data_IF_366164517135
#
_entry.id   IF_366164517135
#
_cell.length_a   1.000
_cell.length_b   1.000
_cell.length_c   1.000
_cell.angle_alpha   90.00
_cell.angle_beta   90.00
_cell.angle_gamma   90.00
#
_symmetry.space_group_name_H-M   'P 1'
#
loop_
_entity.id
_entity.type
_entity.pdbx_description
1 polymer ?
#
# COMPACT_ATOMS: atom_id res chain seq x y z
N UNK A 1 24.98 9.45 0.02
CA UNK A 1 23.65 9.16 0.50
C UNK A 1 22.74 10.39 -0.31
N UNK A 2 23.28 11.63 1.29
CA UNK A 2 22.99 13.07 1.32
C UNK A 2 22.27 13.44 -0.08
N UNK A 3 22.66 13.43 -1.17
CA UNK A 3 22.65 13.87 -3.10
C UNK A 3 21.52 13.52 -3.19
N UNK A 4 21.22 11.97 -3.13
CA UNK A 4 20.31 11.50 -3.49
C UNK A 4 19.16 11.86 -2.70
N UNK A 5 19.15 11.81 -1.53
CA UNK A 5 17.57 12.46 -0.88
C UNK A 5 17.40 13.73 -1.40
N UNK A 6 17.85 14.88 -1.16
CA UNK A 6 18.44 15.76 -1.97
C UNK A 6 16.96 16.39 -3.43
N UNK A 7 17.97 14.82 -4.38
CA UNK A 7 17.35 14.81 -5.38
C UNK A 7 15.93 14.67 -5.32
N UNK A 8 15.31 13.58 -4.41
CA UNK A 8 13.84 13.62 -4.33
C UNK A 8 13.75 14.03 -3.00
N UNK A 9 13.98 15.40 -2.12
CA UNK A 9 13.75 16.62 -1.98
C UNK A 9 12.79 17.24 -3.14
N UNK A 10 13.11 17.12 -4.47
CA UNK A 10 13.21 18.02 -5.31
C UNK A 10 11.76 17.51 -5.87
N UNK A 11 11.62 16.09 -6.38
CA UNK A 11 10.20 15.30 -7.10
C UNK A 11 9.35 15.58 -6.29
N UNK A 12 9.41 15.31 -4.61
CA UNK A 12 8.86 14.23 -4.03
C UNK A 12 7.16 16.15 -3.82
N UNK A 13 7.92 16.65 -3.85
CA UNK A 13 6.70 17.99 -3.93
C UNK A 13 5.57 17.94 -5.74
N UNK A 14 5.91 17.42 -6.44
CA UNK A 14 5.28 16.89 -7.79
C UNK A 14 4.85 16.09 -7.55
N UNK A 15 4.91 15.32 -6.67
CA UNK A 15 4.16 13.84 -6.12
C UNK A 15 2.86 14.16 -5.20
N UNK A 16 3.15 14.79 -4.40
CA UNK A 16 2.57 15.50 -3.32
C UNK A 16 0.63 15.58 -4.10
N UNK A 17 0.11 16.55 -5.00
CA UNK A 17 -0.90 16.42 -5.28
C UNK A 17 -1.81 15.30 -5.75
N UNK A 18 -1.06 14.54 -6.84
CA UNK A 18 -1.58 12.81 -6.59
C UNK A 18 -1.70 11.93 -5.71
N UNK A 19 -0.96 12.20 -4.46
CA UNK A 19 -1.03 11.48 -3.03
C UNK A 19 -2.03 12.04 -2.89
N UNK A 20 -2.09 13.44 -2.74
CA UNK A 20 -3.53 13.98 -1.51
C UNK A 20 -4.66 13.87 -2.17
N UNK A 21 -4.61 13.67 -3.48
CA UNK A 21 -5.72 12.99 -4.36
C UNK A 21 -6.34 11.89 -4.14
N UNK A 22 -5.36 10.78 -3.68
CA UNK A 22 -5.45 9.59 -3.97
C UNK A 22 -6.61 9.62 -1.80
N UNK A 23 -6.11 10.77 -1.26
CA UNK A 23 -6.58 10.97 0.17
C UNK A 23 -8.27 10.52 -0.14
N UNK A 24 -8.65 11.62 -1.70
CA UNK A 24 -10.17 12.13 -1.70
C UNK A 24 -10.87 10.33 -2.16
N UNK A 25 -10.39 9.13 -2.47
CA UNK A 25 -11.00 7.85 -3.02
C UNK A 25 -11.60 7.49 -2.27
N UNK A 26 -12.62 6.83 -2.06
CA UNK A 26 -13.46 6.33 -1.63
C UNK A 26 -13.33 4.33 -1.39
N UNK A 27 -12.88 4.08 -0.66
CA UNK A 27 -12.90 2.16 -0.83
C UNK A 27 -13.83 1.42 0.00
N UNK A 28 -14.85 2.50 0.16
CA UNK A 28 -16.53 1.90 0.61
C UNK A 28 -17.30 2.14 -0.42
N UNK A 29 -17.09 0.84 -1.61
CA UNK A 29 -17.26 0.65 -2.53
C UNK A 29 -18.93 -0.33 -2.69
N UNK A 30 -19.53 0.06 -3.88
CA UNK A 30 -20.75 -0.93 -4.24
C UNK A 30 -20.46 -1.53 -5.39
N UNK A 31 -21.33 -2.73 -5.63
CA UNK A 31 -20.86 -3.34 -7.27
C UNK A 31 -20.85 -2.68 -8.45
N UNK A 32 -21.50 -1.60 -8.36
CA UNK A 32 -21.40 -0.76 -10.05
C UNK A 32 -20.12 0.44 -9.43
N UNK A 33 -19.63 0.69 -8.52
CA UNK A 33 -19.06 1.39 -7.98
C UNK A 33 -17.52 0.76 -8.46
N UNK A 34 -17.42 -0.57 -7.78
CA UNK A 34 -16.37 -1.07 -8.45
C UNK A 34 -15.97 -1.95 -9.72
N UNK A 35 -17.10 -2.38 -10.34
CA UNK A 35 -16.95 -2.16 -11.83
C UNK A 35 -16.62 -1.02 -12.14
N UNK A 36 -17.01 0.01 -12.56
CA UNK A 36 -16.65 1.24 -13.01
C UNK A 36 -15.20 1.37 -12.63
N UNK A 37 -14.62 1.42 -11.62
CA UNK A 37 -13.01 1.17 -11.25
C UNK A 37 -12.02 0.62 -11.92
N UNK A 38 -13.30 -0.62 -12.60
CA UNK A 38 -12.15 -1.55 -13.45
C UNK A 38 -11.57 -1.09 -14.60
N UNK A 39 -12.71 -0.32 -15.14
CA UNK A 39 -12.34 0.51 -16.57
C UNK A 39 -11.98 1.93 -16.12
N UNK A 40 -12.37 2.37 -15.57
CA UNK A 40 -12.13 4.18 -14.99
C UNK A 40 -11.17 4.21 -13.63
N UNK A 41 -9.78 3.53 -14.06
CA UNK A 41 -9.12 3.28 -12.78
C UNK A 41 -8.89 4.76 -11.80
N UNK A 42 -9.42 4.77 -10.59
CA UNK A 42 -9.43 6.15 -9.88
C UNK A 42 -8.15 6.85 -9.58
N UNK A 43 -7.19 6.61 -9.44
CA UNK A 43 -5.65 7.10 -8.88
C UNK A 43 -4.79 6.43 -9.33
N UNK A 44 -4.39 5.08 -9.62
CA UNK A 44 -3.44 4.09 -10.12
C UNK A 44 -2.60 4.51 -10.74
N UNK A 45 -2.92 4.78 -11.75
CA UNK A 45 -2.60 5.59 -13.80
C UNK A 45 -2.21 6.52 -13.47
N UNK A 46 -2.85 7.74 -12.66
CA UNK A 46 -2.18 8.88 -12.81
C UNK A 46 -1.69 9.18 -11.32
N UNK A 47 -0.79 8.16 -10.52
CA UNK A 47 0.20 7.98 -9.95
C UNK A 47 1.39 7.81 -10.92
N UNK A 48 1.29 6.54 -11.21
CA UNK A 48 2.31 6.00 -12.07
C UNK A 48 2.92 6.73 -13.34
N UNK A 49 2.02 7.44 -14.01
CA UNK A 49 2.29 8.36 -14.91
C UNK A 49 3.06 9.41 -14.38
N UNK A 50 2.51 10.12 -13.43
CA UNK A 50 3.32 11.26 -12.27
C UNK A 50 4.54 10.84 -12.23
N UNK A 51 5.06 9.43 -11.75
CA UNK A 51 6.41 9.04 -11.51
C UNK A 51 7.47 9.10 -12.55
N UNK A 52 6.60 8.43 -13.45
CA UNK A 52 7.23 8.40 -14.88
C UNK A 52 7.31 9.20 -15.44
N UNK A 53 6.63 10.32 -15.51
CA UNK A 53 7.18 11.98 -15.88
C UNK A 53 8.31 12.77 -14.98
N UNK A 54 8.41 11.87 -13.78
CA UNK A 54 9.66 12.94 -12.73
C UNK A 54 10.46 12.11 -12.52
N UNK A 55 10.66 11.08 -12.92
CA UNK A 55 11.54 9.78 -12.49
C UNK A 55 12.39 9.37 -13.60
N UNK A 56 11.85 9.07 -14.96
CA UNK A 56 12.20 8.21 -16.44
C UNK A 56 13.11 9.21 -16.76
N UNK A 57 12.92 9.93 -16.99
CA UNK A 57 14.19 10.81 -17.40
C UNK A 57 15.51 11.16 -16.96
N UNK A 58 15.62 10.58 -15.64
CA UNK A 58 16.92 10.58 -15.42
C UNK A 58 17.49 9.72 -15.06
N UNK A 59 16.97 8.58 -15.38
CA UNK A 59 17.46 6.83 -16.03
C UNK A 59 19.00 7.56 -16.84
N UNK A 60 18.97 7.84 -17.95
CA UNK A 60 19.90 7.46 -19.22
C UNK A 60 21.33 8.80 -18.43
N UNK A 61 20.96 9.65 -17.44
CA UNK A 61 21.75 10.41 -16.87
C UNK A 61 22.49 9.74 -15.53
N UNK A 62 22.38 8.90 -15.16
CA UNK A 62 22.95 8.27 -13.95
C UNK A 62 22.89 7.18 -14.09
N UNK A 63 24.12 6.28 -13.21
CA UNK A 63 24.05 5.04 -13.43
C UNK A 63 23.08 4.35 -12.76
N UNK A 64 23.27 2.97 -13.23
CA UNK A 64 21.97 2.22 -12.83
C UNK A 64 21.77 1.70 -11.46
N UNK A 65 23.20 1.90 -10.53
CA UNK A 65 22.78 1.65 -8.76
C UNK A 65 22.34 3.16 -8.53
N UNK A 66 22.51 3.86 -9.03
CA UNK A 66 22.15 5.53 -8.20
C UNK A 66 21.22 5.87 -9.10
N UNK A 67 20.10 5.32 -10.24
CA UNK A 67 18.90 5.60 -10.82
C UNK A 67 17.96 4.25 -10.01
N UNK A 68 18.66 3.35 -9.79
CA UNK A 68 18.09 1.86 -8.77
C UNK A 68 17.77 2.76 -7.12
N UNK A 69 18.71 3.62 -6.60
CA UNK A 69 18.99 4.21 -5.24
C UNK A 69 17.82 5.08 -5.46
N UNK A 70 17.96 6.22 -5.94
CA UNK A 70 17.00 7.26 -6.50
C UNK A 70 15.12 6.75 -6.44
N UNK A 71 15.16 5.30 -6.86
CA UNK A 71 13.79 5.35 -7.39
C UNK A 71 13.37 4.75 -5.78
N UNK A 72 14.15 3.65 -5.31
CA UNK A 72 14.00 3.55 -3.85
C UNK A 72 13.49 4.31 -3.31
N UNK A 73 13.86 5.76 -2.90
CA UNK A 73 14.11 6.55 -2.49
C UNK A 73 12.58 7.19 -2.48
N UNK A 74 12.63 7.61 -3.63
CA UNK A 74 10.75 7.71 -4.47
C UNK A 74 9.78 7.10 -3.79
N UNK A 75 9.71 5.53 -3.58
CA UNK A 75 9.06 4.46 -3.98
C UNK A 75 9.22 4.54 -2.13
N UNK A 76 10.07 5.16 -1.01
CA UNK A 76 9.92 4.88 0.91
C UNK A 76 9.13 6.45 0.40
N UNK A 77 9.00 7.55 0.10
CA UNK A 77 8.34 8.46 0.11
C UNK A 77 6.64 8.31 -0.06
N UNK A 78 6.52 7.58 -1.51
CA UNK A 78 5.37 7.50 -2.17
C UNK A 78 4.41 6.41 -1.37
N UNK A 79 4.96 4.99 -1.11
CA UNK A 79 3.99 4.12 0.20
C UNK A 79 4.24 4.52 1.08
N UNK A 80 5.50 5.41 1.97
CA UNK A 80 4.61 6.05 3.50
C UNK A 80 3.70 7.02 3.05
N UNK A 81 3.58 7.69 2.50
CA UNK A 81 2.18 9.10 2.36
C UNK A 81 0.89 7.41 2.08
N UNK A 82 1.14 6.74 0.81
CA UNK A 82 -0.33 6.22 0.85
C UNK A 82 -0.56 5.15 2.18
N UNK A 83 0.49 4.40 2.92
CA UNK A 83 0.21 3.49 4.04
C UNK A 83 -0.83 5.04 5.15
N UNK A 84 -0.13 5.67 5.25
CA UNK A 84 -0.99 7.07 5.87
C UNK A 84 -2.16 7.59 5.47
N UNK A 85 -2.26 7.16 4.27
CA UNK A 85 -3.59 7.77 3.90
C UNK A 85 -4.85 6.38 3.63
N UNK A 86 -4.22 5.27 4.02
CA UNK A 86 -5.26 4.01 3.77
C UNK A 86 -5.67 3.76 4.93
N UNK A 87 -4.82 4.32 6.03
CA UNK A 87 -4.99 4.06 7.67
C UNK A 87 -5.87 4.71 8.11
N UNK A 88 -6.09 6.14 7.36
CA UNK A 88 -7.23 6.97 7.43
C UNK A 88 -8.71 6.50 7.46
N UNK A 89 -8.69 5.53 6.47
CA UNK A 89 -9.97 5.69 5.44
C UNK A 89 -10.97 4.28 6.08
N UNK A 90 -12.02 4.28 5.88
CA UNK A 90 -12.83 2.76 5.78
C UNK A 90 -13.04 1.97 4.74
N UNK A 91 -13.03 0.55 4.63
CA UNK A 91 -13.31 -0.75 3.32
C UNK A 91 -14.42 -1.31 3.66
N UNK A 92 -15.31 -1.10 2.51
CA UNK A 92 -16.29 -2.31 2.47
C UNK A 92 -15.50 -3.65 1.44
N UNK A 93 -16.22 -4.73 1.51
CA UNK A 93 -15.48 -6.11 1.22
C UNK A 93 -14.71 -6.05 -0.07
N UNK A 94 -15.10 -5.00 -1.49
CA UNK A 94 -14.98 -4.66 -2.60
C UNK A 94 -13.66 -3.77 -2.40
N UNK A 95 -13.83 -2.62 -1.28
CA UNK A 95 -12.79 -1.72 -1.45
C UNK A 95 -11.33 -2.69 -0.99
N UNK A 96 -11.41 -3.68 -0.07
CA UNK A 96 -10.35 -4.68 0.38
C UNK A 96 -9.94 -5.12 -0.97
N UNK A 97 -9.97 -5.58 -2.23
CA UNK A 97 -10.37 -6.10 -3.44
C UNK A 97 -10.02 -5.31 -4.06
N UNK A 98 -10.20 -4.11 -4.34
CA UNK A 98 -9.65 -2.79 -4.85
C UNK A 98 -8.44 -2.45 -4.72
N UNK A 99 -8.21 -2.52 -3.13
CA UNK A 99 -7.03 -2.23 -2.42
C UNK A 99 -6.09 -3.41 -2.66
N UNK A 100 -6.21 -4.50 -3.00
CA UNK A 100 -5.14 -5.72 -3.38
C UNK A 100 -4.76 -5.07 -4.79
N UNK A 101 -5.96 -4.95 -5.77
CA UNK A 101 -5.42 -4.74 -7.26
C UNK A 101 -4.17 -3.65 -7.37
N UNK A 102 -5.03 -2.58 -6.50
CA UNK A 102 -4.40 -1.27 -6.86
C UNK A 102 -2.97 -1.57 -6.54
N UNK A 103 -2.53 -2.25 -5.35
CA UNK A 103 -1.29 -2.57 -4.80
C UNK A 103 -0.24 -3.52 -5.67
N UNK A 104 -1.00 -4.34 -5.96
CA UNK A 104 -0.70 -5.36 -7.41
C UNK A 104 -0.20 -4.58 -8.70
N UNK A 105 -0.68 -3.45 -9.23
CA UNK A 105 -0.60 -2.63 -9.94
C UNK A 105 0.85 -1.59 -10.03
N UNK A 106 1.08 -1.07 -8.69
CA UNK A 106 1.73 -0.48 -8.13
C UNK A 106 2.89 -1.18 -8.30
N UNK A 107 3.07 -2.27 -7.54
CA UNK A 107 4.34 -3.64 -7.74
C UNK A 107 4.79 -3.88 -9.18
N UNK A 108 3.69 -4.17 -9.83
CA UNK A 108 4.12 -4.21 -11.06
C UNK A 108 4.96 -3.53 -12.13
N UNK A 109 3.81 -2.21 -11.67
CA UNK A 109 4.83 -1.30 -12.33
C UNK A 109 6.17 -0.67 -12.11
N UNK A 110 6.31 -0.44 -10.50
CA UNK A 110 7.70 -0.01 -10.08
C UNK A 110 8.81 -1.04 -10.37
N UNK A 111 8.86 -2.83 -10.26
CA UNK A 111 9.53 -3.50 -10.91
C UNK A 111 9.71 -3.53 -12.17
N UNK A 112 9.00 -2.45 -13.06
CA UNK A 112 10.14 -2.73 -14.10
C UNK A 112 10.79 -1.45 -14.58
N UNK A 113 10.29 -0.07 -13.45
CA UNK A 113 11.51 0.69 -12.95
C UNK A 113 12.92 0.64 -13.10
N UNK A 114 13.07 -0.74 -11.95
CA UNK A 114 14.08 -0.85 -11.46
C UNK A 114 14.85 -1.85 -11.52
N UNK A 115 16.17 -2.48 -11.47
CA UNK A 115 16.87 -3.83 -11.27
C UNK A 115 16.46 -4.32 -10.22
N UNK A 116 16.54 -3.53 -8.79
CA UNK A 116 16.19 -4.09 -7.63
C UNK A 116 14.83 -4.32 -7.27
N UNK A 117 14.44 -5.66 -6.62
CA UNK A 117 12.89 -5.73 -5.90
C UNK A 117 12.60 -4.67 -5.36
N UNK A 118 11.12 -4.14 -5.55
CA UNK A 118 10.48 -3.27 -4.79
C UNK A 118 9.48 -4.15 -3.85
N UNK A 119 9.38 -4.86 -3.79
CA UNK A 119 8.31 -5.98 -3.42
C UNK A 119 8.44 -5.29 -1.16
N UNK A 120 9.51 -5.23 -1.15
CA UNK A 120 10.09 -4.99 0.23
C UNK A 120 9.00 -4.08 0.76
N UNK A 121 9.36 -2.80 -0.28
CA UNK A 121 8.76 -1.13 -0.16
C UNK A 121 7.59 -1.51 0.37
N UNK A 122 6.82 -2.58 -0.63
CA UNK A 122 5.08 -2.49 -0.54
C UNK A 122 4.73 -3.28 0.14
N UNK A 123 5.40 -4.11 0.80
CA UNK A 123 5.51 -5.44 1.89
C UNK A 123 4.21 -4.94 2.90
N UNK A 124 3.76 -3.63 3.37
CA UNK A 124 2.90 -2.88 4.53
C UNK A 124 1.79 -2.88 3.81
N UNK A 125 1.35 -2.17 2.54
CA UNK A 125 0.64 -2.10 2.10
C UNK A 125 -0.24 -3.26 1.75
N UNK A 126 0.63 -4.47 1.07
CA UNK A 126 -0.33 -5.53 0.59
C UNK A 126 -0.38 -6.44 1.71
N UNK A 127 0.29 -6.63 2.86
CA UNK A 127 -0.26 -7.26 4.24
C UNK A 127 -1.65 -6.42 4.83
N UNK A 128 -2.17 -4.87 4.75
CA UNK A 128 -3.20 -4.63 4.89
C UNK A 128 -4.09 -4.95 4.01
N UNK A 129 -4.07 -4.77 2.63
CA UNK A 129 -4.62 -5.68 1.82
C UNK A 129 -5.02 -6.39 1.90
N UNK A 130 -4.29 -8.07 2.39
CA UNK A 130 -4.41 -9.16 2.84
C UNK A 130 -5.48 -9.07 4.13
N UNK A 131 -5.11 -8.03 5.28
CA UNK A 131 -5.87 -8.20 6.46
C UNK A 131 -7.40 -7.97 5.93
N UNK A 132 -7.63 -6.66 5.29
CA UNK A 132 -8.87 -6.18 4.37
C UNK A 132 -9.40 -7.45 3.88
N UNK A 133 -9.28 -8.03 3.24
CA UNK A 133 -9.87 -8.98 2.13
C UNK A 133 -10.26 -10.38 3.37
N UNK A 134 -9.98 -10.54 4.05
CA UNK A 134 -10.58 -11.81 5.50
C UNK A 134 -12.09 -11.35 5.28
N UNK A 135 -12.37 -12.51 5.32
CA UNK A 135 -14.21 -12.48 5.35
C UNK A 135 -14.25 -12.54 6.95
N UNK A 136 -13.26 -13.08 7.88
CA UNK A 136 -13.85 -13.18 9.26
C UNK A 136 -12.28 -12.18 9.86
N UNK A 137 -12.64 -11.39 11.08
CA UNK A 137 -11.47 -11.27 11.61
C UNK A 137 -10.45 -12.95 12.49
N UNK A 138 -11.41 -13.44 12.62
CA UNK A 138 -10.17 -15.04 13.24
C UNK A 138 -9.29 -15.62 12.36
N UNK A 139 -9.71 -15.16 10.68
CA UNK A 139 -8.86 -15.91 10.02
C UNK A 139 -7.48 -14.74 10.14
N UNK A 140 -7.68 -13.89 10.68
CA UNK A 140 -5.79 -13.81 10.96
C UNK A 140 -5.19 -14.48 11.53
N UNK A 141 -5.51 -15.70 12.32
CA UNK A 141 -4.55 -16.13 13.04
C UNK A 141 -4.24 -18.17 12.40
N UNK A 142 -4.83 -17.77 11.11
CA UNK A 142 -4.38 -18.67 10.04
C UNK A 142 -3.29 -17.95 9.38
N UNK A 143 -2.94 -17.30 9.86
CA UNK A 143 -1.92 -16.38 8.98
C UNK A 143 -1.07 -15.44 10.40
N UNK A 144 -0.63 -15.49 11.38
CA UNK A 144 0.17 -15.12 12.35
C UNK A 144 0.79 -15.76 12.70
N UNK A 145 1.86 -15.34 13.71
CA UNK A 145 2.75 -16.09 14.26
C UNK A 145 2.87 -17.30 14.09
N UNK A 146 3.44 -18.06 14.70
CA UNK A 146 3.82 -19.93 13.83
C UNK A 146 3.04 -20.23 13.06
N UNK A 147 1.81 -19.57 12.63
CA UNK A 147 0.90 -20.32 11.27
C UNK A 147 1.17 -18.92 10.21
N UNK A 148 2.08 -18.06 10.28
CA UNK A 148 2.17 -17.07 9.26
C UNK A 148 3.11 -18.08 7.82
N UNK A 149 3.42 -19.07 8.26
CA UNK A 149 4.07 -19.54 6.92
C UNK A 149 5.07 -19.28 6.09
N UNK A 150 5.28 -18.72 4.80
CA UNK A 150 6.45 -17.67 4.17
C UNK A 150 6.21 -16.13 4.55
N UNK A 151 4.92 -15.93 5.43
CA UNK A 151 4.82 -14.44 5.14
C UNK A 151 5.79 -14.12 6.47
N UNK A 152 6.93 -12.91 6.50
CA UNK A 152 7.26 -12.00 6.75
C UNK A 152 6.73 -10.86 7.66
N UNK A 153 5.65 -11.06 8.39
CA UNK A 153 4.79 -9.38 8.82
C UNK A 153 5.90 -8.75 9.06
N UNK A 154 5.02 -7.00 8.98
CA UNK A 154 5.93 -6.10 8.65
C UNK A 154 5.09 -4.93 9.60
N UNK A 155 4.01 -5.01 10.09
CA UNK A 155 3.07 -4.86 10.87
C UNK A 155 3.17 -5.62 12.31
N UNK A 156 3.11 -4.85 12.84
CA UNK A 156 3.13 -4.84 14.55
C UNK A 156 1.61 -5.36 15.01
N UNK A 157 1.52 -5.94 16.58
CA UNK A 157 0.03 -6.49 16.55
C UNK A 157 -0.74 -5.56 16.52
N UNK A 158 -0.72 -4.74 17.13
CA UNK A 158 -1.29 -2.91 16.87
C UNK A 158 -1.77 -2.64 15.97
N UNK A 159 -1.15 -2.70 15.08
CA UNK A 159 -1.47 -2.04 13.42
C UNK A 159 -2.38 -3.23 13.01
N UNK A 160 -2.16 -4.77 12.85
CA UNK A 160 -3.05 -5.38 12.74
C UNK A 160 -4.81 -5.09 12.98
N UNK A 161 -4.55 -5.28 14.46
CA UNK A 161 -5.82 -5.09 14.86
C UNK A 161 -6.36 -3.41 14.07
N UNK A 162 -5.64 -2.04 14.34
CA UNK A 162 -6.14 -1.10 13.43
C UNK A 162 -6.31 -1.61 12.01
N UNK A 163 -5.46 -2.05 11.59
CA UNK A 163 -6.36 -2.38 9.83
C UNK A 163 -7.39 -3.36 10.23
N UNK A 164 -7.66 -4.49 11.10
CA UNK A 164 -8.96 -4.74 10.93
C UNK A 164 -10.02 -3.98 11.28
N UNK A 165 -10.01 -2.85 11.79
CA UNK A 165 -10.56 -2.47 12.58
C UNK A 165 -11.57 -0.70 11.36
N UNK A 166 -10.27 -0.91 10.14
CA UNK A 166 -10.75 -0.31 8.95
C UNK A 166 -12.26 -0.75 8.52
N UNK A 167 -12.64 -2.02 8.59
CA UNK A 167 -13.66 -2.97 7.66
C UNK A 167 -14.74 -2.69 8.67
N UNK A 168 -16.10 -2.37 7.41
CA UNK A 168 -17.30 -1.36 8.51
C UNK A 168 -18.06 -2.86 9.01
N UNK A 169 -18.00 -4.16 8.68
CA UNK A 169 -18.49 -5.06 8.98
C UNK A 169 -17.96 -5.54 9.79
N UNK A 170 -16.63 -5.64 10.25
CA UNK A 170 -15.94 -6.55 11.21
C UNK A 170 -16.14 -5.59 12.31
N UNK A 171 -17.59 -6.72 13.10
CA UNK A 171 -17.71 -5.95 14.58
C UNK A 171 -17.06 -5.56 15.55
N UNK A 172 -16.77 -4.67 15.98
CA UNK A 172 -16.05 -4.30 17.36
C UNK A 172 -16.23 -5.23 18.52
N UNK A 173 -17.29 -5.95 18.39
CA UNK A 173 -17.56 -7.28 19.51
C UNK A 173 -16.38 -8.13 18.94
N UNK A 174 -15.78 -8.55 18.32
CA UNK A 174 -14.90 -9.34 18.16
C UNK A 174 -13.63 -9.57 18.45
N UNK A 175 -13.12 -7.74 18.43
CA UNK A 175 -11.95 -7.54 19.29
C UNK A 175 -11.63 -7.37 20.42
N UNK A 176 -12.06 -7.26 21.15
CA UNK A 176 -12.20 -7.89 22.62
C UNK A 176 -11.58 -9.26 23.03
N UNK A 177 -12.17 -10.60 22.17
CA UNK A 177 -11.71 -12.08 21.85
C UNK A 177 -10.01 -11.79 21.10
N UNK A 178 -9.86 -10.88 20.24
CA UNK A 178 -8.26 -10.89 19.91
C UNK A 178 -7.55 -10.03 20.70
N UNK A 179 -7.79 -9.41 21.38
CA UNK A 179 -7.02 -8.59 22.43
C UNK A 179 -6.69 -9.34 23.44
N UNK A 180 -7.52 -10.21 23.55
CA UNK A 180 -7.24 -11.23 25.01
C UNK A 180 -6.63 -12.23 24.35
N UNK A 181 -6.48 -12.58 23.04
CA UNK A 181 -5.24 -13.55 22.53
C UNK A 181 -3.92 -13.77 22.88
N UNK A 182 -3.14 -14.63 23.47
CA UNK A 182 -1.36 -14.14 23.58
C UNK A 182 -0.80 -14.37 22.39
N UNK A 183 -1.27 -15.01 21.51
CA UNK A 183 -0.68 -14.72 20.01
C UNK A 183 -0.58 -13.40 19.06
N UNK A 184 -1.53 -12.72 19.24
CA UNK A 184 -1.30 -10.93 18.90
C UNK A 184 -1.00 -9.94 20.32
N UNK A 185 -0.52 -10.66 20.97
CA UNK A 185 0.39 -9.38 22.41
C UNK A 185 1.69 -9.54 22.61
#
# INVERSE_FOLDING_TARGET
>A
MLGLEQLVATVAPRLRPVLDYVGTISYELTEAQYADNEVNDPWVQRLLHAVETNVAWLQPLMTANNYDSFVHLVLDFIVKRLEATMIQKRFSQLGGLQLDRDARALVSHFSSMTQRTVRDKFARLTQMATILNLEKVSEILDFWGENSGPMTWRLTPAEVRRVLGLRLILNLKQFPLLSCNPRLN
#
